data_IF_191948458656
#
_entry.id   IF_191948458656
#
_cell.length_a   1.000
_cell.length_b   1.000
_cell.length_c   1.000
_cell.angle_alpha   90.00
_cell.angle_beta   90.00
_cell.angle_gamma   90.00
#
_symmetry.space_group_name_H-M   'P 1'
#
loop_
_entity.id
_entity.type
_entity.pdbx_description
1 polymer ?
#
# COMPACT_ATOMS: atom_id res chain seq x y z
N UNK A 1 9.28 8.17 1.76
CA UNK A 1 10.39 9.76 0.96
C UNK A 1 10.44 10.14 2.38
N UNK A 2 12.24 10.24 2.72
CA UNK A 2 12.90 10.43 4.07
C UNK A 2 12.62 11.68 4.46
N UNK A 3 12.70 12.86 3.58
CA UNK A 3 12.44 14.19 4.41
C UNK A 3 10.91 14.76 4.58
N UNK A 4 10.41 14.29 6.57
CA UNK A 4 10.13 14.85 7.15
C UNK A 4 9.00 16.21 7.27
N UNK A 5 10.18 17.26 6.39
CA UNK A 5 9.88 18.48 6.45
C UNK A 5 9.01 19.10 5.24
N UNK A 6 9.05 18.19 4.63
CA UNK A 6 8.47 17.77 3.35
C UNK A 6 6.79 17.94 3.47
N UNK A 7 5.68 18.89 3.33
CA UNK A 7 4.52 18.95 3.83
C UNK A 7 3.60 19.21 2.53
N UNK A 8 4.07 20.11 1.51
CA UNK A 8 3.49 20.38 0.73
C UNK A 8 2.94 19.79 -0.56
N UNK A 9 2.60 20.81 -1.74
CA UNK A 9 2.01 19.78 -2.85
C UNK A 9 2.93 18.75 -3.54
N UNK A 10 4.22 18.84 -3.31
CA UNK A 10 5.19 18.06 -4.01
C UNK A 10 5.11 17.11 -3.63
N UNK A 11 5.15 16.85 -2.38
CA UNK A 11 4.81 15.72 -1.86
C UNK A 11 4.12 14.56 -2.03
N UNK A 12 2.93 14.83 -1.98
CA UNK A 12 0.97 14.51 -3.16
C UNK A 12 1.14 14.05 -4.12
N UNK A 13 2.24 15.04 -4.76
CA UNK A 13 2.27 14.82 -6.57
C UNK A 13 3.63 13.88 -6.53
N UNK A 14 4.97 13.79 -5.85
CA UNK A 14 5.77 12.82 -6.02
C UNK A 14 5.00 11.35 -5.31
N UNK A 15 4.16 11.18 -4.60
CA UNK A 15 3.41 9.99 -4.09
C UNK A 15 2.39 9.49 -5.22
N UNK A 16 1.97 10.35 -5.83
CA UNK A 16 1.03 10.23 -7.06
C UNK A 16 1.60 10.01 -8.07
N UNK A 17 3.17 10.35 -8.52
CA UNK A 17 3.69 9.25 -9.72
C UNK A 17 4.36 8.30 -9.21
N UNK A 18 4.94 7.89 -8.16
CA UNK A 18 5.38 6.72 -7.26
C UNK A 18 4.34 5.94 -7.62
N UNK A 19 2.94 6.00 -7.31
CA UNK A 19 1.94 4.91 -7.45
C UNK A 19 1.55 4.46 -8.82
N UNK A 20 1.90 5.43 -9.60
CA UNK A 20 1.83 5.29 -11.46
C UNK A 20 2.87 4.13 -11.54
N UNK A 21 3.97 4.48 -11.69
CA UNK A 21 5.47 4.02 -11.51
C UNK A 21 5.34 2.43 -10.93
N UNK A 22 4.52 2.43 -9.45
CA UNK A 22 4.92 1.01 -9.70
C UNK A 22 3.78 0.23 -10.21
N UNK A 23 2.56 0.42 -10.41
CA UNK A 23 1.75 -0.40 -11.04
C UNK A 23 2.58 -0.44 -12.38
N UNK A 24 2.78 0.52 -13.22
CA UNK A 24 4.06 0.60 -14.80
C UNK A 24 5.23 -0.64 -14.53
N UNK A 25 5.89 -0.27 -13.19
CA UNK A 25 7.31 -0.79 -13.67
C UNK A 25 7.00 -2.09 -12.96
N UNK A 26 6.26 -2.46 -12.23
CA UNK A 26 6.13 -3.89 -11.78
C UNK A 26 6.25 -4.19 -10.43
N UNK A 27 5.70 -2.78 -9.67
CA UNK A 27 6.29 -2.97 -7.75
C UNK A 27 4.61 -3.96 -7.38
N UNK A 28 3.92 -3.89 -8.23
CA UNK A 28 2.51 -4.47 -7.89
C UNK A 28 3.08 -6.19 -8.38
N UNK A 29 3.31 -6.44 -9.16
CA UNK A 29 3.28 -7.45 -9.66
C UNK A 29 4.71 -8.37 -8.77
N UNK A 30 5.81 -7.63 -8.19
CA UNK A 30 6.61 -8.39 -7.56
C UNK A 30 6.21 -8.66 -5.86
N UNK A 31 5.44 -8.11 -5.91
CA UNK A 31 4.89 -7.84 -4.35
C UNK A 31 3.65 -9.17 -4.58
N UNK A 32 3.34 -9.08 -5.37
CA UNK A 32 1.77 -10.09 -5.70
C UNK A 32 2.67 -11.99 -5.94
N UNK A 33 3.62 -11.42 -7.00
CA UNK A 33 4.36 -13.00 -7.00
C UNK A 33 4.95 -13.63 -5.59
N UNK A 34 5.17 -12.87 -4.69
CA UNK A 34 5.63 -13.16 -3.12
C UNK A 34 3.89 -13.52 -1.90
N UNK A 35 3.08 -12.81 -2.30
CA UNK A 35 1.79 -13.14 -1.48
C UNK A 35 0.79 -13.95 -2.33
N UNK A 36 0.92 -13.80 -3.04
CA UNK A 36 -0.14 -14.63 -3.74
C UNK A 36 -0.20 -16.58 -3.02
N UNK A 37 0.50 -17.02 -2.83
CA UNK A 37 1.01 -18.05 -2.29
C UNK A 37 0.59 -18.54 -1.23
N UNK A 38 0.39 -17.50 -0.21
CA UNK A 38 0.37 -16.93 0.96
C UNK A 38 -1.28 -16.82 1.29
N UNK A 39 -2.07 -15.97 0.35
CA UNK A 39 -3.49 -15.37 0.27
C UNK A 39 -3.97 -16.89 -0.04
N UNK A 40 -3.36 -16.86 -1.10
CA UNK A 40 -4.12 -18.69 -1.41
C UNK A 40 -4.42 -19.60 -0.66
N UNK A 41 -2.93 -20.48 0.85
CA UNK A 41 -2.88 -20.85 0.93
C UNK A 41 -3.86 -20.89 2.60
N UNK A 42 -4.38 -19.14 2.70
CA UNK A 42 -5.02 -19.34 4.45
C UNK A 42 -6.41 -18.36 4.00
N UNK A 43 -7.10 -18.64 4.88
CA UNK A 43 -8.66 -18.63 4.77
C UNK A 43 -8.38 -16.99 5.64
N UNK A 44 -8.05 -16.23 5.94
CA UNK A 44 -7.49 -15.21 6.79
C UNK A 44 -6.04 -14.93 6.75
N UNK A 45 -5.46 -13.80 6.92
CA UNK A 45 -4.70 -13.00 7.19
C UNK A 45 -4.34 -12.07 7.81
N UNK A 46 -3.29 -11.47 8.32
CA UNK A 46 -3.02 -9.90 8.82
C UNK A 46 -1.30 -9.61 8.57
N UNK A 47 -1.80 -8.40 7.76
CA UNK A 47 -0.61 -7.44 7.29
C UNK A 47 -0.02 -6.21 7.86
N UNK A 48 0.89 -5.97 8.39
CA UNK A 48 1.49 -4.97 8.84
C UNK A 48 2.33 -4.11 7.74
N UNK A 49 2.06 -3.08 6.81
CA UNK A 49 2.84 -2.24 5.90
C UNK A 49 3.45 -0.90 6.48
N UNK A 50 4.74 -1.13 6.92
CA UNK A 50 5.35 -0.30 7.61
C UNK A 50 6.04 0.66 6.14
N UNK A 51 5.46 2.47 6.56
CA UNK A 51 6.06 3.04 5.71
C UNK A 51 5.00 2.93 4.55
N UNK A 52 3.54 2.51 4.73
CA UNK A 52 3.11 2.64 3.87
C UNK A 52 2.35 3.86 2.96
N UNK A 53 3.00 5.12 3.03
CA UNK A 53 2.73 6.13 1.92
C UNK A 53 1.32 6.87 1.93
N UNK A 54 0.92 6.84 1.13
CA UNK A 54 -1.05 7.07 0.33
C UNK A 54 -1.51 5.66 0.73
N UNK A 55 -1.28 4.42 1.01
CA UNK A 55 -2.01 3.57 1.55
C UNK A 55 -2.22 2.66 -0.01
N UNK A 56 -1.93 3.10 -1.00
CA UNK A 56 -2.02 2.22 -1.98
C UNK A 56 -1.24 0.90 -2.44
N UNK A 57 -0.80 0.62 -1.12
CA UNK A 57 -0.32 -0.83 -1.29
C UNK A 57 -1.81 -1.65 -0.48
N UNK A 58 -2.02 -1.46 0.55
CA UNK A 58 -3.12 -1.63 1.73
C UNK A 58 -4.51 -1.93 0.37
N UNK A 59 -4.54 -0.94 0.12
CA UNK A 59 -5.93 -1.36 -0.85
C UNK A 59 -5.81 -1.98 -2.02
N UNK A 60 -4.42 -2.37 -2.75
CA UNK A 60 -4.03 -2.90 -3.92
C UNK A 60 -4.12 -4.73 -3.09
N UNK A 61 -3.69 -4.86 -1.88
CA UNK A 61 -3.90 -6.05 -1.39
C UNK A 61 -5.62 -6.38 -0.91
N UNK A 62 -5.62 -5.59 -0.13
CA UNK A 62 -7.28 -5.80 0.07
C UNK A 62 -8.12 -6.37 -1.01
N UNK A 63 -7.76 -5.78 -2.61
CA UNK A 63 -8.69 -5.92 -3.31
C UNK A 63 -8.13 -7.49 -3.83
N UNK A 64 -6.77 -8.13 -3.98
CA UNK A 64 -6.44 -9.11 -4.38
C UNK A 64 -6.71 -10.36 -3.47
N UNK A 65 -6.74 -9.79 -2.21
CA UNK A 65 -7.06 -11.18 -1.27
C UNK A 65 -8.29 -11.37 -1.64
N UNK A 66 -9.52 -10.73 -2.07
CA UNK A 66 -10.51 -10.97 -2.05
C UNK A 66 -10.29 -11.78 -3.44
N UNK A 67 -9.81 -11.59 -4.54
CA UNK A 67 -9.88 -12.75 -5.79
C UNK A 67 -9.59 -14.15 -5.34
N UNK A 68 -9.05 -14.14 -4.26
CA UNK A 68 -8.49 -15.67 -3.49
C UNK A 68 -9.74 -16.19 -2.65
N UNK A 69 -10.40 -14.99 -1.76
CA UNK A 69 -11.07 -15.62 -0.84
C UNK A 69 -10.57 -15.75 0.15
N UNK A 70 -9.36 -15.19 0.30
CA UNK A 70 -8.62 -14.77 1.66
C UNK A 70 -9.31 -13.21 2.42
N UNK A 71 -9.59 -13.58 3.93
CA UNK A 71 -10.05 -12.28 4.33
C UNK A 71 -8.66 -11.84 4.66
N UNK A 72 -8.06 -10.02 5.32
CA UNK A 72 -7.40 -9.62 5.08
C UNK A 72 -7.79 -8.64 6.39
N UNK A 73 -6.95 -8.54 7.26
CA UNK A 73 -6.59 -7.40 8.78
C UNK A 73 -5.51 -6.52 7.66
N UNK A 74 -5.20 -5.46 7.46
CA UNK A 74 -4.60 -4.62 6.77
C UNK A 74 -4.31 -3.49 7.86
N UNK A 75 -2.92 -3.53 8.31
CA UNK A 75 -2.54 -2.16 9.03
C UNK A 75 -1.34 -1.37 8.27
N UNK A 76 -1.56 0.10 8.09
CA UNK A 76 -0.48 0.91 7.74
C UNK A 76 -0.13 1.61 8.69
N UNK A 77 1.48 1.70 8.73
CA UNK A 77 1.85 2.85 9.54
C UNK A 77 2.79 3.80 8.49
N UNK A 78 2.95 5.14 9.13
CA UNK A 78 3.58 6.08 8.68
C UNK A 78 4.02 6.81 9.24
N UNK A 79 5.57 7.59 9.28
CA UNK A 79 6.02 8.67 10.48
C UNK A 79 5.23 9.70 9.87
N UNK A 80 5.33 10.01 8.45
CA UNK A 80 4.50 11.33 7.73
C UNK A 80 3.02 11.73 8.18
N UNK A 81 2.66 12.66 8.99
CA UNK A 81 0.88 12.78 9.04
C UNK A 81 0.67 13.48 7.78
N UNK A 82 1.18 13.48 7.34
CA UNK A 82 0.27 14.13 6.08
C UNK A 82 0.19 12.75 5.00
N UNK A 83 0.78 12.12 5.25
CA UNK A 83 0.57 11.12 3.78
C UNK A 83 -0.33 9.47 4.63
N UNK A 84 -0.32 9.92 5.76
CA UNK A 84 -1.47 9.36 6.73
C UNK A 84 -2.70 9.88 6.46
N UNK A 85 -2.92 11.26 6.71
CA UNK A 85 -4.05 11.92 6.21
C UNK A 85 -4.50 11.47 4.69
N UNK A 86 -3.79 11.39 3.94
CA UNK A 86 -4.34 11.01 2.23
C UNK A 86 -4.36 9.44 2.28
N UNK A 87 -3.66 8.87 3.21
CA UNK A 87 -4.05 7.61 2.71
C UNK A 87 -5.27 7.21 3.56
N UNK A 88 -6.01 7.71 4.78
CA UNK A 88 -7.22 7.81 5.69
C UNK A 88 -8.42 8.59 4.63
N UNK A 89 -7.87 9.26 3.41
CA UNK A 89 -8.93 9.81 2.16
C UNK A 89 -9.03 8.90 0.95
N UNK A 90 -8.08 8.00 0.94
CA UNK A 90 -8.40 7.21 0.00
C UNK A 90 -8.85 5.84 0.15
N UNK A 91 -8.73 4.91 0.96
CA UNK A 91 -9.06 4.11 1.49
C UNK A 91 -10.98 4.06 1.74
#
# INVERSE_FOLDING_TARGET
MDDFSITDARLTRALQDLRRTNRLLGAYAATDAVLDPLLRRHDQLRILDVGCGVGDYLVHLARRAGRFGCRVDLVGIDANPVTVGHARAHL
#
